data_IF_913684177518
#
_entry.id   IF_913684177518
#
_cell.length_a   1.000
_cell.length_b   1.000
_cell.length_c   1.000
_cell.angle_alpha   90.00
_cell.angle_beta   90.00
_cell.angle_gamma   90.00
#
_symmetry.space_group_name_H-M   'P 1'
#
loop_
_entity.id
_entity.type
_entity.pdbx_description
1 polymer ?
#
# COMPACT_ATOMS: atom_id res chain seq x y z
N UNK A 1 -13.89 -5.56 3.32
CA UNK A 1 -13.00 -5.52 4.30
C UNK A 1 -13.30 -3.81 4.81
N UNK A 2 -13.63 -2.74 4.49
CA UNK A 2 -13.71 -1.85 4.92
C UNK A 2 -15.04 -1.31 5.06
N UNK A 3 -16.16 -2.01 5.47
CA UNK A 3 -17.30 -2.01 6.03
C UNK A 3 -17.65 -1.47 7.47
N UNK A 4 -16.83 -1.54 7.78
CA UNK A 4 -17.10 -1.26 9.53
C UNK A 4 -15.85 -0.52 9.82
N UNK A 5 -16.09 0.58 11.15
CA UNK A 5 -14.71 0.99 11.10
C UNK A 5 -13.66 0.37 11.76
N UNK A 6 -12.06 0.23 11.32
CA UNK A 6 -11.03 -0.22 11.74
C UNK A 6 -10.29 0.49 13.06
N UNK A 7 -9.30 0.14 13.36
CA UNK A 7 -8.38 0.39 14.21
C UNK A 7 -6.91 0.56 14.08
N UNK A 8 -6.28 1.98 13.97
CA UNK A 8 -5.14 2.20 13.31
C UNK A 8 -4.47 1.67 14.68
N UNK A 9 -3.09 0.73 14.50
CA UNK A 9 -1.93 0.38 15.25
C UNK A 9 -1.25 0.92 15.75
N UNK A 10 -0.37 0.93 13.69
CA UNK A 10 0.38 2.11 13.72
C UNK A 10 0.99 2.71 12.69
N UNK A 11 1.71 3.98 12.62
CA UNK A 11 2.22 4.59 11.19
C UNK A 11 3.16 4.12 11.24
N UNK A 12 4.46 3.66 10.03
CA UNK A 12 5.98 4.34 10.12
C UNK A 12 6.36 4.41 8.52
N UNK A 13 7.02 5.67 8.47
CA UNK A 13 7.62 6.09 7.43
C UNK A 13 8.54 5.05 7.09
N UNK A 14 8.62 4.90 5.83
CA UNK A 14 9.07 3.76 4.93
C UNK A 14 10.65 4.29 4.43
N UNK A 15 11.93 3.55 4.53
CA UNK A 15 13.20 3.77 4.30
C UNK A 15 13.43 3.20 2.65
N UNK A 16 14.39 3.20 2.01
CA UNK A 16 14.39 3.10 0.81
C UNK A 16 14.19 1.60 0.31
N UNK A 17 15.04 0.18 1.46
CA UNK A 17 14.69 -1.04 1.79
C UNK A 17 13.41 -1.30 1.51
N UNK A 18 12.64 -0.56 2.31
CA UNK A 18 11.04 -1.34 2.48
C UNK A 18 10.11 -0.97 1.44
N UNK A 19 10.34 0.23 0.80
CA UNK A 19 9.99 0.94 -0.72
C UNK A 19 10.67 0.16 -1.95
N UNK A 20 11.42 -0.24 -1.86
CA UNK A 20 12.39 -1.73 -2.58
C UNK A 20 11.60 -2.65 -2.67
N UNK A 21 11.13 -3.27 -1.31
CA UNK A 21 10.09 -4.61 -1.55
C UNK A 21 8.81 -4.25 -1.95
N UNK A 22 8.06 -3.03 -1.44
CA UNK A 22 7.20 -3.13 -1.97
C UNK A 22 7.23 -2.77 -3.36
N UNK A 23 7.98 -2.09 -4.12
CA UNK A 23 7.98 -1.78 -5.70
C UNK A 23 7.71 -3.25 -6.30
N UNK A 24 8.67 -4.55 -5.72
CA UNK A 24 9.06 -5.72 -5.96
C UNK A 24 7.39 -6.56 -6.18
N UNK A 25 6.75 -5.94 -4.92
CA UNK A 25 5.93 -6.90 -4.82
C UNK A 25 4.23 -6.35 -5.73
N UNK A 26 4.18 -5.17 -5.84
CA UNK A 26 3.54 -4.28 -6.99
C UNK A 26 3.87 -4.48 -8.28
N UNK A 27 5.54 -5.02 -9.00
CA UNK A 27 5.60 -5.55 -10.09
C UNK A 27 5.13 -6.65 -10.53
N UNK A 28 5.12 -7.85 -9.41
CA UNK A 28 4.81 -9.15 -9.57
C UNK A 28 3.40 -9.35 -9.45
N UNK A 29 2.66 -8.26 -8.30
CA UNK A 29 0.93 -8.11 -8.31
C UNK A 29 0.20 -7.75 -9.56
N UNK A 30 1.22 -6.96 -10.12
CA UNK A 30 0.64 -5.99 -11.33
C UNK A 30 1.62 -6.12 -12.79
N UNK A 31 1.57 -7.47 -13.50
CA UNK A 31 2.50 -7.64 -14.51
C UNK A 31 2.60 -6.42 -15.55
N UNK A 32 1.48 -6.32 -15.67
CA UNK A 32 1.28 -5.06 -16.93
C UNK A 32 1.60 -3.55 -16.56
N UNK A 33 2.15 -3.44 -14.92
CA UNK A 33 2.33 -1.97 -14.99
C UNK A 33 4.13 -2.17 -15.44
N UNK A 34 4.90 -1.28 -16.07
CA UNK A 34 6.35 -0.54 -16.16
C UNK A 34 6.92 -0.49 -15.01
N UNK A 35 8.60 -0.07 -15.32
CA UNK A 35 9.06 -0.14 -13.95
C UNK A 35 8.96 1.70 -13.40
N UNK A 36 8.62 2.39 -14.53
CA UNK A 36 7.93 3.59 -14.43
C UNK A 36 7.00 3.79 -13.94
N UNK A 37 5.50 3.13 -14.52
CA UNK A 37 4.54 3.20 -13.27
C UNK A 37 4.51 2.73 -11.76
N UNK A 38 5.28 2.06 -11.44
CA UNK A 38 5.68 1.34 -10.26
C UNK A 38 6.52 2.68 -9.23
N UNK A 39 7.22 3.08 -10.22
CA UNK A 39 8.21 3.74 -9.76
C UNK A 39 7.05 5.46 -9.47
N UNK A 40 6.03 5.71 -9.94
CA UNK A 40 5.13 6.54 -9.96
C UNK A 40 4.07 6.38 -8.38
N UNK A 41 3.77 5.01 -8.47
CA UNK A 41 2.81 4.65 -7.28
C UNK A 41 3.75 4.53 -5.92
N UNK A 42 5.31 4.55 -5.89
CA UNK A 42 5.82 4.18 -4.63
C UNK A 42 6.90 5.46 -5.16
N UNK A 43 6.96 6.05 -5.03
CA UNK A 43 7.94 7.45 -5.72
C UNK A 43 9.09 7.53 -4.68
N UNK A 44 9.99 7.99 -4.95
CA UNK A 44 11.85 7.98 -4.24
C UNK A 44 11.46 9.44 -3.45
N UNK A 45 11.39 10.43 -3.75
CA UNK A 45 11.35 11.99 -3.27
C UNK A 45 10.68 12.42 -2.46
N UNK A 46 8.92 11.93 -2.21
CA UNK A 46 7.81 11.97 -1.26
C UNK A 46 7.59 11.19 -0.10
N UNK A 47 6.28 11.43 0.46
CA UNK A 47 6.89 11.03 1.81
C UNK A 47 5.81 9.71 1.99
N UNK A 48 6.17 8.35 1.51
CA UNK A 48 5.85 7.24 1.81
C UNK A 48 6.10 6.56 3.09
N UNK A 49 4.52 6.13 3.51
CA UNK A 49 4.31 5.73 4.43
C UNK A 49 3.41 4.12 4.35
N UNK A 50 3.89 3.21 5.67
CA UNK A 50 2.65 1.85 5.89
C UNK A 50 2.31 2.60 7.43
N UNK A 51 0.71 2.13 7.16
CA UNK A 51 0.14 1.96 8.05
C UNK A 51 -0.58 0.92 8.68
N UNK A 52 -0.20 0.32 9.50
CA UNK A 52 -0.89 -1.30 9.89
C UNK A 52 -2.10 -1.00 10.88
N UNK A 53 -3.11 -1.56 10.40
CA UNK A 53 -4.98 -1.81 11.10
C UNK A 53 -4.77 -2.98 11.79
N UNK A 54 -6.17 -2.71 12.28
CA UNK A 54 -7.12 -4.12 12.58
C UNK A 54 -8.20 -4.26 11.99
N UNK A 55 -8.79 -5.38 11.28
CA UNK A 55 -9.98 -4.92 10.92
C UNK A 55 -11.07 -5.18 12.18
N UNK A 56 -12.20 -4.95 11.72
CA UNK A 56 -13.49 -5.26 12.62
C UNK A 56 -13.89 -6.67 12.71
N UNK A 57 -12.82 -7.60 11.78
CA UNK A 57 -13.43 -8.98 11.00
C UNK A 57 -11.88 -9.85 12.11
N UNK A 58 -11.15 -9.09 12.42
CA UNK A 58 -9.92 -9.82 13.42
C UNK A 58 -8.89 -9.51 12.92
N UNK A 59 -8.67 -9.14 10.89
CA UNK A 59 -7.46 -9.22 10.50
C UNK A 59 -6.78 -8.09 10.58
N UNK A 60 -5.46 -8.41 10.31
CA UNK A 60 -4.45 -7.26 10.29
C UNK A 60 -4.25 -6.94 8.72
N UNK A 61 -4.10 -5.64 8.39
CA UNK A 61 -3.83 -5.34 7.00
C UNK A 61 -2.56 -3.70 6.72
N UNK A 62 -1.88 -4.08 5.80
CA UNK A 62 -0.90 -3.04 5.61
C UNK A 62 -1.72 -1.54 4.64
N UNK A 63 -1.37 -0.71 4.57
CA UNK A 63 -2.17 0.72 4.26
C UNK A 63 -0.77 1.08 3.72
N UNK A 64 -0.56 1.14 2.36
CA UNK A 64 0.43 2.44 1.89
C UNK A 64 -0.03 3.76 1.12
N UNK A 65 0.84 4.77 1.94
CA UNK A 65 0.18 6.21 1.74
C UNK A 65 1.76 6.54 1.09
N UNK A 66 1.15 7.67 -0.11
CA UNK A 66 1.83 8.61 -0.47
C UNK A 66 1.49 10.03 0.25
N UNK A 67 2.35 11.20 0.20
CA UNK A 67 2.03 12.26 1.05
C UNK A 67 0.34 11.63 1.90
N UNK A 68 0.38 11.26 2.95
CA UNK A 68 -0.98 10.46 3.51
C UNK A 68 -2.23 10.12 3.18
N UNK A 69 -2.28 10.27 2.01
CA UNK A 69 -3.15 9.23 0.66
C UNK A 69 -2.74 8.33 0.18
N UNK A 70 -3.93 7.12 0.74
CA UNK A 70 -3.75 5.57 0.85
C UNK A 70 -4.05 4.94 -0.37
N UNK A 71 -3.25 4.48 -1.21
CA UNK A 71 -2.67 3.81 -2.80
C UNK A 71 -3.38 2.88 -2.61
N UNK A 72 -2.95 1.78 -1.78
CA UNK A 72 -2.73 0.31 -1.50
C UNK A 72 -2.60 -0.31 -0.47
N UNK A 73 -3.52 -1.04 -0.70
CA UNK A 73 -3.35 -2.65 0.50
C UNK A 73 -3.07 -3.52 0.95
N UNK A 74 -2.74 -4.95 1.46
CA UNK A 74 -2.60 -6.19 1.63
C UNK A 74 -2.79 -6.64 2.76
N UNK A 75 -2.92 -7.75 2.91
CA UNK A 75 -4.26 -8.52 4.37
C UNK A 75 -2.49 -9.47 4.16
N UNK A 76 -2.31 -9.13 5.73
CA UNK A 76 -1.17 -9.77 6.09
C UNK A 76 -0.74 -11.57 6.39
N UNK A 77 -1.87 -11.61 6.08
CA UNK A 77 -1.92 -13.39 5.58
C UNK A 77 -2.06 -13.53 4.19
N UNK A 78 -2.74 -12.80 3.37
CA UNK A 78 -2.66 -12.90 2.20
C UNK A 78 -1.62 -12.68 1.15
N UNK A 79 -1.00 -11.22 1.47
CA UNK A 79 0.11 -11.05 0.78
C UNK A 79 -0.07 -10.33 -0.84
N UNK A 80 -1.35 -10.55 -0.90
CA UNK A 80 -1.97 -9.57 -2.18
C UNK A 80 -2.36 -8.09 -1.79
N UNK A 81 -1.82 -7.61 -3.28
CA UNK A 81 -2.01 -6.07 -3.13
C UNK A 81 -3.25 -5.72 -3.49
N UNK A 82 -3.47 -4.63 -3.08
CA UNK A 82 -5.42 -4.19 -3.33
C UNK A 82 -4.90 -2.49 -3.69
N UNK A 83 -5.57 -1.99 -5.14
CA UNK A 83 -5.61 -0.51 -4.84
C UNK A 83 -6.72 0.00 -4.10
N UNK A 84 -6.60 1.06 -3.73
CA UNK A 84 -7.71 1.91 -3.17
C UNK A 84 -8.86 2.10 -4.12
N UNK A 85 -9.79 2.60 -3.88
CA UNK A 85 -11.01 2.96 -4.61
C UNK A 85 -11.27 4.20 -5.05
N UNK A 86 -9.54 4.78 -5.05
CA UNK A 86 -10.07 6.03 -5.39
C UNK A 86 -10.05 6.36 -6.89
N UNK A 87 -10.44 7.29 -7.85
CA UNK A 87 -10.67 7.58 -9.43
C UNK A 87 -9.23 7.98 -9.35
N UNK A 88 -8.46 7.21 -10.25
CA UNK A 88 -6.74 7.36 -10.59
C UNK A 88 -5.57 7.66 -9.91
N UNK A 89 -5.50 5.66 -9.88
CA UNK A 89 -4.22 5.25 -9.41
C UNK A 89 -3.37 5.18 -10.64
N UNK A 90 -4.32 4.70 -12.04
CA UNK A 90 -3.52 4.44 -13.17
C UNK A 90 -3.93 5.35 -13.92
N UNK A 91 -3.24 5.66 -14.91
CA UNK A 91 -3.58 6.17 -16.44
C UNK A 91 -4.71 5.54 -17.06
#
# INVERSE_FOLDING_TARGET
MFKKPFRVKSQTSMKGSDRKKVRVEIQKSFSNLSVEDVNTIIPNKEDVSSVKIHTNTGENAFIYCVNKQPLLFELDKQKVLYPTGKKKILP
#
